data_IF_855401872219
#
_entry.id   IF_855401872219
#
_cell.length_a   1.000
_cell.length_b   1.000
_cell.length_c   1.000
_cell.angle_alpha   90.00
_cell.angle_beta   90.00
_cell.angle_gamma   90.00
#
_symmetry.space_group_name_H-M   'P 1'
#
loop_
_entity.id
_entity.type
_entity.pdbx_description
1 polymer ?
#
# COMPACT_ATOMS: atom_id res chain seq x y z
N UNK A 1 1.02 -28.44 8.42
CA UNK A 1 1.02 -29.40 7.58
C UNK A 1 0.32 -28.94 6.53
N UNK A 2 0.45 -28.66 5.23
CA UNK A 2 -0.44 -28.50 3.95
C UNK A 2 -1.10 -29.97 3.49
N UNK A 3 -2.41 -29.81 3.43
CA UNK A 3 -2.84 -31.20 2.95
C UNK A 3 -1.89 -31.15 1.96
N UNK A 4 -1.54 -31.20 0.53
CA UNK A 4 -1.19 -31.51 -0.25
C UNK A 4 0.19 -32.51 0.01
N UNK A 5 0.98 -32.18 0.91
CA UNK A 5 2.14 -32.79 1.69
C UNK A 5 1.88 -34.15 2.38
N UNK A 6 0.32 -34.45 2.82
CA UNK A 6 0.31 -35.56 3.18
C UNK A 6 -0.34 -36.62 2.01
N UNK A 7 -0.94 -35.99 0.99
CA UNK A 7 -1.40 -37.01 -0.27
C UNK A 7 0.07 -37.55 -1.35
N UNK A 8 1.12 -36.28 -1.05
CA UNK A 8 2.25 -36.76 -1.76
C UNK A 8 2.87 -37.54 -1.65
N UNK A 9 2.96 -37.85 0.34
CA UNK A 9 3.82 -38.25 0.64
C UNK A 9 5.56 -37.67 1.39
N UNK A 10 5.24 -36.38 0.49
CA UNK A 10 6.52 -35.29 1.11
C UNK A 10 6.76 -34.87 2.14
N UNK A 11 5.54 -35.26 2.75
CA UNK A 11 5.49 -34.78 4.95
C UNK A 11 7.45 -34.95 5.37
N UNK A 12 7.61 -34.07 5.69
CA UNK A 12 8.84 -33.90 6.59
C UNK A 12 8.83 -34.41 8.06
N UNK A 13 9.12 -35.48 8.45
CA UNK A 13 8.90 -36.33 9.62
C UNK A 13 8.86 -35.24 11.04
N UNK A 14 10.31 -34.12 10.49
CA UNK A 14 10.32 -32.96 11.60
C UNK A 14 9.27 -32.37 11.88
N UNK A 15 8.23 -32.59 11.29
CA UNK A 15 7.30 -31.10 11.08
C UNK A 15 6.75 -31.09 12.37
N UNK A 16 6.13 -31.88 12.76
CA UNK A 16 5.18 -31.74 14.36
C UNK A 16 6.16 -31.27 15.46
N UNK A 17 7.43 -32.15 15.57
CA UNK A 17 8.44 -31.36 16.33
C UNK A 17 8.73 -29.78 16.62
N UNK A 18 9.05 -29.28 15.10
CA UNK A 18 9.52 -27.87 14.59
C UNK A 18 8.05 -27.19 14.98
N UNK A 19 6.47 -27.40 14.91
CA UNK A 19 5.37 -26.79 15.56
C UNK A 19 5.49 -26.57 16.72
N UNK A 20 6.09 -27.90 17.40
CA UNK A 20 5.74 -28.00 18.87
C UNK A 20 6.78 -27.05 19.36
N UNK A 21 8.12 -27.18 18.84
CA UNK A 21 8.87 -26.31 19.12
C UNK A 21 8.93 -24.59 18.83
N UNK A 22 8.25 -24.23 17.65
CA UNK A 22 7.92 -23.06 17.80
C UNK A 22 6.97 -22.62 18.19
N UNK A 23 5.86 -23.49 18.84
CA UNK A 23 4.55 -23.11 20.02
C UNK A 23 5.12 -22.46 21.42
N UNK A 24 6.63 -23.22 21.79
CA UNK A 24 7.22 -22.16 23.06
C UNK A 24 8.19 -21.26 22.72
N UNK A 25 8.14 -21.32 21.58
CA UNK A 25 9.20 -19.28 21.48
C UNK A 25 8.33 -18.41 21.14
N UNK A 26 8.75 -17.44 22.90
CA UNK A 26 8.20 -16.35 22.65
C UNK A 26 7.94 -15.36 21.46
N UNK A 27 6.77 -14.86 21.60
CA UNK A 27 6.73 -14.11 19.97
C UNK A 27 7.75 -13.06 19.89
N UNK A 28 8.67 -12.80 19.15
CA UNK A 28 9.59 -11.81 18.59
C UNK A 28 8.71 -10.29 18.43
N UNK A 29 9.33 -9.45 19.37
CA UNK A 29 9.07 -7.95 18.89
C UNK A 29 9.34 -7.31 17.46
N UNK A 30 8.73 -6.83 16.79
CA UNK A 30 9.17 -6.28 15.20
C UNK A 30 9.46 -5.19 15.43
N UNK A 31 10.90 -4.62 15.04
CA UNK A 31 11.57 -3.22 15.02
C UNK A 31 10.09 -2.21 13.97
N UNK A 32 9.85 -3.21 12.52
CA UNK A 32 9.04 -2.30 11.87
C UNK A 32 7.70 -3.51 11.22
N UNK A 33 7.15 -2.44 11.46
CA UNK A 33 5.55 -2.99 10.93
C UNK A 33 4.49 -2.17 9.42
N UNK A 34 4.16 -2.87 9.07
CA UNK A 34 3.51 -2.48 7.56
C UNK A 34 2.39 -3.40 8.02
N UNK A 35 1.40 -2.44 7.81
CA UNK A 35 -0.22 -2.37 7.77
C UNK A 35 -0.68 -2.29 6.67
N UNK A 36 -1.34 -3.50 5.72
CA UNK A 36 -1.69 -3.70 4.81
C UNK A 36 -3.21 -4.16 5.09
N UNK A 37 -4.69 -4.26 3.98
CA UNK A 37 -5.40 -4.69 3.65
C UNK A 37 -5.66 -5.61 2.29
N UNK A 38 -6.59 -6.30 2.18
CA UNK A 38 -6.98 -7.19 0.85
C UNK A 38 -7.01 -5.82 -0.20
N UNK A 39 -6.91 -6.75 -1.32
CA UNK A 39 -6.94 -5.52 -2.58
C UNK A 39 -8.36 -6.21 -3.06
N UNK A 40 -8.68 -7.49 -3.64
CA UNK A 40 -9.64 -7.94 -4.47
C UNK A 40 -10.13 -9.24 -3.18
N UNK A 41 -11.05 -9.80 -4.00
CA UNK A 41 -11.88 -10.70 -3.33
C UNK A 41 -10.94 -11.85 -3.16
N UNK A 42 -10.44 -12.00 -4.76
CA UNK A 42 -9.23 -13.09 -4.79
C UNK A 42 -7.64 -13.30 -4.01
N UNK A 43 -7.62 -12.08 -3.52
CA UNK A 43 -6.39 -11.66 -3.05
C UNK A 43 -5.19 -12.43 -1.76
N UNK A 44 -7.05 -12.96 -1.08
CA UNK A 44 -6.62 -13.94 0.06
C UNK A 44 -5.90 -14.87 -0.31
N UNK A 45 -6.18 -15.92 -1.47
CA UNK A 45 -5.10 -16.82 -2.30
C UNK A 45 -3.72 -16.09 -2.34
N UNK A 46 -3.14 -15.11 -2.33
CA UNK A 46 -2.21 -14.46 -2.16
C UNK A 46 -1.47 -14.37 -1.05
N UNK A 47 -1.92 -14.54 0.27
CA UNK A 47 -1.51 -14.39 1.41
C UNK A 47 -0.64 -16.39 1.56
N UNK A 48 0.39 -15.47 1.78
CA UNK A 48 1.36 -16.73 2.37
C UNK A 48 1.07 -17.99 3.35
N UNK A 49 -0.22 -17.17 4.00
CA UNK A 49 -0.73 -18.59 4.96
C UNK A 49 -2.16 -19.49 3.98
N UNK A 50 -2.78 -18.99 2.79
CA UNK A 50 -3.19 -19.83 1.94
C UNK A 50 -2.70 -20.66 1.20
N UNK A 51 -2.20 -20.34 0.06
CA UNK A 51 -1.72 -21.18 -1.36
C UNK A 51 0.10 -20.30 -1.24
N UNK A 52 0.48 -20.92 -1.17
CA UNK A 52 1.97 -20.99 -0.93
C UNK A 52 2.84 -20.58 -2.70
N UNK A 53 1.99 -21.82 -3.44
CA UNK A 53 2.37 -21.28 -4.82
C UNK A 53 2.03 -20.37 -5.48
N UNK A 54 0.85 -20.10 -5.11
CA UNK A 54 -0.15 -18.45 -5.33
C UNK A 54 0.66 -17.16 -4.84
N UNK A 55 1.01 -17.35 -3.50
CA UNK A 55 2.00 -16.16 -2.62
C UNK A 55 2.97 -15.90 -3.03
N UNK A 56 3.88 -17.06 -3.73
CA UNK A 56 5.23 -16.80 -4.54
C UNK A 56 5.14 -16.04 -6.03
N UNK A 57 4.58 -16.05 -6.63
CA UNK A 57 3.81 -15.35 -8.26
C UNK A 57 2.68 -13.74 -7.82
N UNK A 58 2.97 -13.03 -8.70
CA UNK A 58 2.33 -11.70 -8.69
C UNK A 58 0.89 -12.26 -9.10
N UNK A 59 0.40 -11.18 -8.48
CA UNK A 59 -1.06 -11.64 -8.24
C UNK A 59 -1.62 -11.23 -9.80
N UNK A 60 -2.45 -12.87 -10.22
CA UNK A 60 -2.87 -12.35 -11.50
C UNK A 60 -4.30 -12.84 -11.80
N UNK A 61 -5.39 -12.31 -12.45
CA UNK A 61 -6.60 -13.19 -12.55
C UNK A 61 -6.18 -13.98 -13.17
N UNK A 62 -6.68 -15.30 -12.96
CA UNK A 62 -6.81 -17.04 -13.58
C UNK A 62 -8.08 -17.16 -13.62
N UNK A 63 -8.57 -18.03 -14.27
CA UNK A 63 -9.73 -18.34 -15.01
C UNK A 63 -10.38 -19.49 -13.96
N UNK A 64 -9.24 -20.08 -13.42
CA UNK A 64 -9.64 -21.14 -11.89
C UNK A 64 -10.12 -20.76 -10.76
N UNK A 65 -9.46 -19.36 -10.51
CA UNK A 65 -9.51 -19.02 -9.19
C UNK A 65 -11.37 -18.65 -9.18
N UNK A 66 -12.10 -18.21 -10.25
CA UNK A 66 -12.89 -18.11 -10.44
C UNK A 66 -14.25 -19.20 -9.79
N UNK A 67 -13.80 -20.63 -10.09
CA UNK A 67 -14.50 -22.06 -9.30
C UNK A 67 -14.26 -22.15 -8.03
N UNK A 68 -13.02 -21.15 -7.39
CA UNK A 68 -12.82 -20.79 -5.68
C UNK A 68 -14.16 -19.99 -5.47
N UNK A 69 -15.28 -19.16 -5.80
CA UNK A 69 -15.39 -18.62 -5.55
C UNK A 69 -16.91 -18.71 -4.41
N UNK A 70 -17.12 -20.07 -4.19
CA UNK A 70 -17.45 -20.47 -2.76
C UNK A 70 -16.76 -19.89 -1.69
N UNK A 71 -15.53 -20.37 -1.57
CA UNK A 71 -14.80 -19.98 -0.99
C UNK A 71 -14.60 -18.29 -0.95
N UNK A 72 -13.96 -18.01 -1.60
CA UNK A 72 -13.88 -16.96 -1.73
C UNK A 72 -14.90 -16.02 -1.08
N UNK A 73 -16.18 -16.26 -1.13
CA UNK A 73 -17.64 -16.05 -0.24
C UNK A 73 -17.42 -15.90 0.94
N UNK A 74 -16.83 -17.32 1.21
CA UNK A 74 -17.37 -17.25 2.98
C UNK A 74 -15.99 -16.90 3.68
N UNK A 75 -14.85 -16.47 2.86
CA UNK A 75 -13.56 -15.54 3.24
C UNK A 75 -14.04 -14.51 3.19
N UNK A 76 -14.90 -13.68 2.98
CA UNK A 76 -15.62 -12.35 3.05
C UNK A 76 -16.40 -12.49 3.96
N UNK A 77 -16.97 -13.38 4.33
CA UNK A 77 -17.90 -12.95 5.46
C UNK A 77 -17.45 -13.50 6.41
N UNK A 78 -16.59 -14.16 7.02
CA UNK A 78 -15.47 -14.44 7.42
C UNK A 78 -14.26 -13.24 7.81
N UNK A 79 -13.62 -12.23 7.03
CA UNK A 79 -13.31 -11.07 7.13
C UNK A 79 -14.22 -9.78 7.41
N UNK A 80 -15.25 -9.74 7.25
CA UNK A 80 -16.75 -9.42 8.00
C UNK A 80 -16.88 -9.44 9.07
N UNK A 81 -17.02 -10.45 9.84
CA UNK A 81 -17.29 -10.78 10.90
C UNK A 81 -16.07 -10.67 11.72
N UNK A 82 -14.76 -10.69 11.26
CA UNK A 82 -13.39 -11.09 12.19
C UNK A 82 -12.89 -9.12 12.19
N UNK A 83 -13.49 -8.69 13.24
CA UNK A 83 -12.90 -7.45 13.04
C UNK A 83 -11.56 -6.89 13.91
N UNK A 84 -10.75 -7.84 13.56
CA UNK A 84 -9.23 -7.68 14.22
C UNK A 84 -8.05 -7.81 13.25
N UNK A 85 -6.99 -7.40 13.11
CA UNK A 85 -5.57 -7.20 12.06
C UNK A 85 -5.51 -8.55 12.62
N UNK A 86 -4.77 -9.03 11.64
CA UNK A 86 -3.65 -10.09 12.00
C UNK A 86 -2.44 -10.31 11.17
N UNK A 87 -1.78 -11.05 11.71
CA UNK A 87 -0.15 -11.16 11.14
C UNK A 87 -0.21 -12.16 9.97
N UNK A 88 -0.09 -11.32 8.60
CA UNK A 88 0.04 -12.28 7.36
C UNK A 88 1.66 -12.81 7.33
N UNK A 89 2.61 -11.80 7.72
CA UNK A 89 3.81 -12.30 7.23
C UNK A 89 5.17 -12.00 8.13
N UNK A 90 5.88 -12.68 8.39
CA UNK A 90 7.25 -11.91 9.62
C UNK A 90 8.25 -12.53 8.56
N UNK A 91 8.98 -11.30 8.64
CA UNK A 91 10.26 -11.32 7.91
C UNK A 91 11.19 -10.84 8.62
N UNK A 92 12.88 -11.52 8.43
CA UNK A 92 14.23 -10.90 9.26
C UNK A 92 14.73 -10.91 7.97
N UNK A 93 15.39 -9.13 8.10
CA UNK A 93 16.12 -8.59 7.51
C UNK A 93 17.49 -8.07 8.04
N UNK A 94 18.76 -8.93 8.20
CA UNK A 94 20.03 -8.68 8.60
C UNK A 94 19.42 -8.56 10.18
N UNK A 95 19.39 -7.52 11.12
CA UNK A 95 19.21 -7.01 11.80
C UNK A 95 17.64 -6.50 12.34
N UNK A 96 17.14 -5.96 11.16
CA UNK A 96 15.90 -5.86 11.53
C UNK A 96 14.55 -6.90 11.24
N UNK A 97 13.97 -6.58 12.24
CA UNK A 97 12.61 -7.43 12.09
C UNK A 97 11.49 -6.72 11.79
N UNK A 98 10.83 -7.15 10.75
CA UNK A 98 9.67 -7.14 9.86
C UNK A 98 8.46 -7.97 10.45
N UNK A 99 7.38 -6.96 10.61
CA UNK A 99 5.82 -7.87 10.44
C UNK A 99 5.04 -7.20 9.40
N UNK A 100 4.39 -8.24 8.34
CA UNK A 100 3.12 -7.39 7.76
C UNK A 100 1.84 -8.10 8.86
N UNK A 101 0.89 -7.01 8.87
CA UNK A 101 -0.34 -6.85 9.53
C UNK A 101 -1.27 -6.85 8.31
N UNK A 102 -2.70 -7.69 8.21
CA UNK A 102 -3.13 -7.19 7.49
C UNK A 102 -4.69 -6.60 8.45
N UNK A 103 -5.42 -5.49 7.96
CA UNK A 103 -6.73 -5.56 8.20
C UNK A 103 -7.71 -6.62 7.52
N UNK A 104 -9.00 -7.15 7.56
CA UNK A 104 -9.73 -8.09 7.06
C UNK A 104 -10.23 -7.31 6.02
N UNK A 105 -10.28 -6.17 6.18
CA UNK A 105 -10.65 -5.32 4.52
C UNK A 105 -10.24 -5.33 3.12
N UNK A 106 -11.49 -5.64 2.13
CA UNK A 106 -11.14 -5.43 0.68
C UNK A 106 -11.47 -3.96 0.04
N UNK A 107 -10.75 -3.59 -0.82
CA UNK A 107 -10.71 -2.35 -1.28
C UNK A 107 -11.83 -1.73 -1.32
N UNK A 108 -13.07 -2.65 -2.28
CA UNK A 108 -14.92 -2.35 -1.45
C UNK A 108 -15.19 -1.51 -0.58
N UNK A 109 -14.89 -1.86 0.62
CA UNK A 109 -14.79 -1.48 1.55
C UNK A 109 -14.36 0.18 1.84
N UNK A 110 -12.98 0.13 1.72
CA UNK A 110 -12.74 1.49 1.69
C UNK A 110 -13.12 2.57 1.07
N UNK A 111 -13.71 2.06 -0.06
CA UNK A 111 -15.01 3.24 -1.19
C UNK A 111 -16.51 3.09 -0.34
N UNK A 112 -16.66 2.62 0.39
CA UNK A 112 -18.12 2.71 1.42
C UNK A 112 -17.71 3.68 2.52
N UNK A 113 -18.38 4.94 2.33
CA UNK A 113 -17.48 5.78 3.16
C UNK A 113 -18.43 5.65 4.72
N UNK A 114 -19.55 4.57 4.67
CA UNK A 114 -19.84 4.60 6.16
C UNK A 114 -18.93 3.06 6.89
N UNK A 115 -17.89 2.53 6.03
CA UNK A 115 -16.92 1.83 6.71
C UNK A 115 -15.59 2.77 6.82
N UNK A 116 -15.77 3.86 6.91
CA UNK A 116 -14.63 4.47 7.42
C UNK A 116 -14.28 5.12 8.37
N UNK A 117 -15.55 4.94 9.90
CA UNK A 117 -15.15 4.56 11.21
C UNK A 117 -14.50 3.44 11.32
N UNK A 118 -15.29 2.21 11.21
CA UNK A 118 -15.08 1.15 11.37
C UNK A 118 -13.05 1.13 10.81
N UNK A 119 -13.18 0.99 10.17
CA UNK A 119 -11.79 1.17 9.41
C UNK A 119 -10.71 1.78 10.00
N UNK A 120 -10.73 3.28 10.15
CA UNK A 120 -10.41 3.94 10.86
C UNK A 120 -9.83 3.63 12.22
N UNK A 121 -10.89 2.83 13.23
CA UNK A 121 -11.02 2.00 14.52
C UNK A 121 -9.71 0.64 14.85
N UNK A 122 -10.10 -0.19 13.25
CA UNK A 122 -8.77 -0.66 13.27
C UNK A 122 -7.73 -0.44 13.14
N UNK A 123 -7.60 0.25 12.09
CA UNK A 123 -6.10 1.47 11.96
C UNK A 123 -5.20 1.69 13.20
N UNK A 124 -7.07 2.40 13.91
CA UNK A 124 -5.91 3.20 15.42
C UNK A 124 -5.66 1.74 16.47
N UNK A 125 -6.36 0.58 16.42
CA UNK A 125 -6.15 -0.14 17.41
C UNK A 125 -5.11 -1.08 17.04
N UNK A 126 -4.51 -1.16 15.67
CA UNK A 126 -3.36 -1.51 15.29
C UNK A 126 -1.97 -0.86 15.69
N UNK A 127 -2.40 0.58 15.31
CA UNK A 127 -0.94 1.59 16.04
C UNK A 127 -1.01 1.26 17.47
N UNK A 128 -1.87 1.07 18.20
CA UNK A 128 -2.42 1.18 19.86
C UNK A 128 -1.35 -0.27 20.22
N UNK A 129 -1.44 -1.89 19.26
CA UNK A 129 -1.41 -2.74 19.50
C UNK A 129 0.37 -2.90 19.15
N UNK A 130 0.54 -2.27 18.27
CA UNK A 130 2.01 -2.20 17.60
C UNK A 130 2.86 -1.25 18.62
N UNK A 131 2.90 0.14 19.22
CA UNK A 131 3.20 0.36 20.26
C UNK A 131 3.21 -0.61 21.57
N UNK A 132 2.43 -1.04 22.22
CA UNK A 132 2.25 -2.07 23.16
C UNK A 132 3.51 -3.23 23.08
N UNK A 133 3.49 -3.41 21.54
CA UNK A 133 4.19 -4.74 21.31
C UNK A 133 5.68 -3.85 21.09
N UNK A 134 6.76 -2.81 21.44
CA UNK A 134 7.05 -2.37 21.36
C UNK A 134 7.88 -1.59 19.95
N UNK A 135 7.41 -1.98 18.44
CA UNK A 135 7.34 -1.58 17.65
C UNK A 135 8.21 -0.26 17.23
N UNK A 136 8.79 0.31 16.78
CA UNK A 136 9.38 1.57 16.45
C UNK A 136 8.85 2.20 14.90
N UNK A 137 8.62 1.64 13.77
CA UNK A 137 7.50 2.45 13.07
C UNK A 137 6.94 1.58 12.61
N UNK A 138 5.25 2.27 12.18
CA UNK A 138 4.21 1.40 11.49
C UNK A 138 4.25 2.46 10.11
N UNK A 139 4.58 1.01 9.03
CA UNK A 139 3.87 2.40 7.99
C UNK A 139 2.72 1.49 7.46
N UNK A 140 1.85 2.62 6.98
CA UNK A 140 0.76 2.92 6.32
C UNK A 140 0.57 2.39 4.64
N UNK A 141 -0.08 1.07 4.41
CA UNK A 141 -0.14 0.09 3.07
C UNK A 141 -1.40 1.34 2.55
N UNK A 142 -1.10 1.44 1.62
CA UNK A 142 -2.04 1.59 0.23
C UNK A 142 -3.11 2.51 0.81
N UNK A 143 -4.47 1.92 1.08
CA UNK A 143 -5.84 2.46 1.15
C UNK A 143 -5.74 3.08 3.03
N UNK A 144 -4.88 2.57 4.07
CA UNK A 144 -4.91 3.06 4.80
C UNK A 144 -4.11 3.94 4.89
N UNK A 145 -4.06 4.60 4.19
CA UNK A 145 -3.74 6.55 4.43
C UNK A 145 -4.23 7.51 3.71
N UNK A 146 -5.63 6.81 2.41
CA UNK A 146 -6.39 7.94 1.62
C UNK A 146 -7.39 7.16 1.05
N UNK A 147 -8.93 7.67 1.17
CA UNK A 147 -9.93 7.02 0.65
C UNK A 147 -10.00 7.87 -0.71
N UNK A 148 -9.88 7.15 -1.64
CA UNK A 148 -10.18 7.77 -2.76
C UNK A 148 -12.03 7.71 -2.67
N UNK A 149 -12.07 9.05 -2.85
CA UNK A 149 -13.95 8.72 -3.53
C UNK A 149 -13.88 8.57 -4.96
N UNK A 150 -14.12 7.42 -5.35
CA UNK A 150 -14.88 7.37 -6.75
C UNK A 150 -16.26 7.39 -6.96
N UNK A 151 -17.28 8.25 -6.48
CA UNK A 151 -18.55 8.27 -7.84
C UNK A 151 -18.47 8.29 -9.50
N UNK A 152 -18.54 7.66 -9.99
CA UNK A 152 -18.76 8.36 -11.07
C UNK A 152 -20.23 9.10 -11.89
N UNK A 153 -20.39 10.09 -11.85
CA UNK A 153 -18.87 11.03 -13.13
C UNK A 153 -18.32 11.90 -12.13
N UNK A 154 -18.00 12.17 -11.03
CA UNK A 154 -18.06 13.13 -10.20
C UNK A 154 -17.01 12.46 -8.79
N UNK A 155 -15.53 13.04 -9.61
CA UNK A 155 -14.75 12.72 -8.55
C UNK A 155 -14.72 13.68 -7.19
N UNK A 156 -15.28 13.87 -5.98
CA UNK A 156 -15.58 14.57 -5.23
C UNK A 156 -14.07 14.48 -4.34
N UNK A 157 -12.68 15.17 -4.13
CA UNK A 157 -11.88 15.44 -3.21
C UNK A 157 -12.44 14.54 -1.68
N UNK A 158 -11.97 13.29 -1.96
CA UNK A 158 -12.51 12.61 0.08
C UNK A 158 -11.72 13.32 0.63
N UNK A 159 -12.50 13.57 1.84
CA UNK A 159 -11.52 13.95 2.76
C UNK A 159 -10.61 12.84 2.97
N UNK A 160 -9.68 12.89 3.22
CA UNK A 160 -8.33 11.66 3.34
C UNK A 160 -8.74 11.27 4.58
N UNK A 161 -8.82 9.23 4.30
CA UNK A 161 -9.42 8.83 5.49
C UNK A 161 -8.70 8.68 6.84
N UNK A 162 -7.75 9.24 7.15
CA UNK A 162 -6.81 9.87 8.35
C UNK A 162 -5.81 10.55 7.90
N UNK A 163 -5.42 11.74 7.03
CA UNK A 163 -4.99 12.53 6.81
C UNK A 163 -3.59 11.95 6.82
N UNK A 164 -3.43 10.81 5.86
CA UNK A 164 -2.11 9.86 5.90
C UNK A 164 -1.45 9.74 7.64
N UNK A 165 -2.18 9.33 8.50
CA UNK A 165 -1.70 8.66 10.12
C UNK A 165 -1.94 10.30 10.50
N UNK A 166 -2.22 11.15 10.05
CA UNK A 166 -2.00 12.48 10.87
C UNK A 166 -3.18 12.80 11.90
N UNK A 167 -3.97 11.65 11.87
CA UNK A 167 -5.51 11.62 12.78
C UNK A 167 -4.99 11.21 13.67
N UNK A 168 -4.28 10.05 14.03
CA UNK A 168 -3.76 9.06 14.90
C UNK A 168 -2.56 9.95 16.00
N UNK A 169 -1.87 10.41 15.31
CA UNK A 169 -0.82 11.41 15.88
C UNK A 169 -1.40 12.01 16.35
N UNK A 170 -2.67 12.77 16.20
CA UNK A 170 -3.22 14.11 17.08
C UNK A 170 -3.77 13.85 18.03
N UNK A 171 -4.79 12.39 17.88
CA UNK A 171 -5.35 11.75 19.53
C UNK A 171 -4.58 11.35 20.20
N UNK A 172 -3.39 10.56 19.71
CA UNK A 172 -2.49 10.04 21.04
C UNK A 172 -1.26 10.62 20.51
N UNK A 173 -1.11 11.69 21.32
CA UNK A 173 0.35 12.97 21.24
C UNK A 173 1.26 11.88 22.03
N UNK A 174 1.37 11.10 22.96
CA UNK A 174 2.14 10.19 23.45
C UNK A 174 2.67 9.02 23.35
N UNK A 175 1.89 8.60 21.73
CA UNK A 175 2.76 7.33 21.39
C UNK A 175 3.87 7.62 20.81
N UNK A 176 5.05 6.75 21.02
CA UNK A 176 6.48 6.75 21.02
C UNK A 176 6.41 6.25 19.09
N UNK A 177 5.71 5.02 18.85
CA UNK A 177 5.82 4.76 17.94
C UNK A 177 5.35 5.93 16.43
N UNK A 178 6.46 5.69 15.63
CA UNK A 178 6.40 6.43 14.35
C UNK A 178 5.57 5.58 13.36
N UNK A 179 4.38 6.18 13.16
CA UNK A 179 3.41 6.39 11.82
C UNK A 179 3.67 7.29 10.65
N UNK A 180 4.27 6.13 9.51
CA UNK A 180 4.48 6.40 8.29
C UNK A 180 3.84 5.90 7.42
N UNK A 181 3.37 6.82 5.75
CA UNK A 181 2.74 6.38 4.83
C UNK A 181 3.56 6.07 3.26
N UNK A 182 5.04 6.23 3.49
CA UNK A 182 5.90 5.74 2.88
C UNK A 182 5.94 6.80 1.56
N UNK A 183 5.27 7.62 1.37
CA UNK A 183 5.59 8.30 0.44
C UNK A 183 6.65 9.17 0.19
N UNK A 184 7.23 9.58 0.71
CA UNK A 184 8.82 9.98 1.22
C UNK A 184 9.71 9.32 -0.01
N UNK A 185 9.86 8.11 0.48
CA UNK A 185 10.61 6.86 0.11
C UNK A 185 10.11 6.89 -1.80
N UNK A 186 8.61 7.08 -2.07
CA UNK A 186 8.68 6.59 -3.17
C UNK A 186 8.91 8.02 -3.69
N UNK A 187 9.02 8.93 -3.35
CA UNK A 187 9.69 10.07 -3.72
C UNK A 187 11.03 9.95 -4.26
N UNK A 188 11.44 9.77 -2.79
CA UNK A 188 13.04 9.92 -3.44
C UNK A 188 13.45 8.38 -4.09
N UNK A 189 12.67 7.16 -4.07
CA UNK A 189 13.05 6.23 -5.44
C UNK A 189 12.87 6.66 -6.85
N UNK A 190 11.71 7.51 -6.90
CA UNK A 190 11.07 8.03 -8.28
C UNK A 190 12.33 9.04 -8.71
N UNK A 191 12.43 9.95 -8.00
CA UNK A 191 14.07 10.76 -8.61
C UNK A 191 15.20 10.27 -8.73
N UNK A 192 15.25 9.08 -8.02
CA UNK A 192 16.20 8.24 -8.06
C UNK A 192 16.75 6.98 -9.47
N UNK A 193 15.40 7.41 -9.94
CA UNK A 193 15.25 6.08 -11.32
C UNK A 193 15.09 6.67 -12.30
N UNK A 194 15.27 8.18 -12.52
CA UNK A 194 15.15 9.03 -13.49
C UNK A 194 16.81 9.43 -13.90
N UNK A 195 17.28 8.82 -15.59
CA UNK A 195 18.42 8.88 -16.36
C UNK A 195 19.04 10.21 -16.08
N UNK A 196 20.15 10.88 -15.71
CA UNK A 196 21.40 11.84 -15.37
C UNK A 196 21.55 12.55 -16.83
N UNK A 197 20.53 13.38 -16.57
CA UNK A 197 20.64 14.39 -17.78
C UNK A 197 19.51 14.76 -18.18
N UNK A 198 18.70 14.28 -18.02
CA UNK A 198 17.03 14.74 -18.19
C UNK A 198 16.94 15.85 -17.92
N UNK A 199 16.65 16.67 -18.88
CA UNK A 199 16.05 17.90 -18.69
C UNK A 199 14.19 18.20 -18.37
N UNK A 200 13.63 16.90 -19.45
CA UNK A 200 12.07 17.51 -19.25
C UNK A 200 11.36 16.26 -19.02
N UNK A 201 10.47 15.51 -18.33
CA UNK A 201 9.65 14.75 -17.76
C UNK A 201 7.97 15.09 -17.76
N UNK A 202 7.57 14.19 -18.19
CA UNK A 202 6.17 13.94 -18.30
C UNK A 202 5.24 13.51 -17.33
N UNK A 203 4.80 14.00 -16.72
CA UNK A 203 3.72 13.57 -15.49
C UNK A 203 2.59 13.13 -15.98
N UNK A 204 2.08 11.98 -15.66
CA UNK A 204 1.04 10.68 -16.08
C UNK A 204 -0.04 10.41 -15.17
N UNK A 205 -0.77 10.09 -14.73
CA UNK A 205 -1.85 9.57 -13.90
C UNK A 205 -2.53 10.89 -12.71
N UNK A 206 -2.82 10.42 -11.80
CA UNK A 206 -3.93 11.19 -11.11
C UNK A 206 -2.57 12.28 -10.20
N UNK A 207 -2.75 13.59 -9.71
CA UNK A 207 -2.45 14.66 -9.11
C UNK A 207 -2.43 14.17 -7.30
N UNK A 208 -1.79 13.48 -6.85
CA UNK A 208 -1.72 12.52 -5.77
C UNK A 208 -0.71 13.44 -5.11
N UNK A 209 -0.23 13.31 -3.47
CA UNK A 209 0.46 14.08 -2.78
C UNK A 209 1.90 13.30 -3.07
N UNK A 210 2.33 12.41 -3.74
CA UNK A 210 3.56 12.25 -4.14
C UNK A 210 3.52 12.76 -5.52
N UNK A 211 2.55 12.52 -6.24
CA UNK A 211 3.04 13.46 -7.70
C UNK A 211 2.94 14.91 -7.28
N UNK A 212 2.64 15.49 -6.51
CA UNK A 212 2.73 16.97 -6.56
C UNK A 212 4.22 17.13 -5.19
N UNK A 213 4.61 15.73 -4.89
CA UNK A 213 6.37 16.08 -4.36
C UNK A 213 7.29 15.93 -5.18
N UNK A 214 6.78 14.60 -6.16
CA UNK A 214 7.68 14.41 -7.17
C UNK A 214 7.78 15.93 -8.21
N UNK A 215 6.94 16.13 -8.55
CA UNK A 215 7.23 17.39 -9.59
C UNK A 215 7.25 18.71 -8.58
N UNK A 216 7.36 19.02 -7.28
CA UNK A 216 8.39 20.18 -6.88
C UNK A 216 9.61 19.67 -6.95
N UNK A 217 10.58 18.51 -6.63
CA UNK A 217 11.20 17.97 -6.53
C UNK A 217 12.12 18.13 -7.75
N UNK A 218 11.78 17.74 -9.07
CA UNK A 218 11.96 18.23 -10.30
C UNK A 218 12.51 19.93 -10.48
N UNK A 219 11.36 20.25 -10.09
CA UNK A 219 11.49 21.58 -10.76
C UNK A 219 12.50 22.48 -10.12
N UNK A 220 12.81 22.21 -8.55
CA UNK A 220 14.06 22.34 -7.85
C UNK A 220 15.27 22.26 -8.17
N UNK A 221 14.93 21.04 -9.31
CA UNK A 221 16.53 20.51 -10.15
C UNK A 221 16.57 21.03 -11.16
N UNK A 222 15.74 22.25 -11.70
CA UNK A 222 15.71 22.70 -12.87
C UNK A 222 15.29 21.75 -13.92
N UNK A 223 14.74 20.47 -13.61
CA UNK A 223 14.06 19.39 -14.75
C UNK A 223 12.39 20.12 -14.76
N UNK A 224 12.37 20.16 -16.20
CA UNK A 224 10.75 20.96 -16.72
C UNK A 224 9.88 19.84 -16.29
N UNK A 225 8.89 19.77 -15.86
CA UNK A 225 7.27 19.02 -15.46
C UNK A 225 6.30 19.53 -16.87
N UNK A 226 6.37 18.37 -17.34
CA UNK A 226 5.17 18.71 -18.30
C UNK A 226 3.84 17.88 -17.87
N UNK A 227 3.01 18.60 -18.22
CA UNK A 227 1.10 17.73 -18.37
C UNK A 227 0.48 17.64 -19.75
N UNK A 228 -0.14 16.62 -20.08
CA UNK A 228 -1.21 16.93 -21.15
C UNK A 228 -2.75 17.15 -20.57
N UNK A 229 -3.02 17.31 -19.73
CA UNK A 229 -3.98 18.25 -19.55
C UNK A 229 -3.82 19.53 -18.96
N UNK A 230 -4.51 20.47 -19.27
CA UNK A 230 -4.96 21.75 -19.27
C UNK A 230 -5.18 21.93 -17.35
N UNK A 231 -6.14 20.81 -17.21
CA UNK A 231 -6.76 20.99 -15.65
C UNK A 231 -6.00 20.92 -14.54
N UNK A 232 -4.76 19.85 -14.98
CA UNK A 232 -3.17 18.89 -14.51
C UNK A 232 -2.39 20.44 -14.13
N UNK A 233 -2.36 21.00 -15.20
CA UNK A 233 -1.11 21.99 -15.37
C UNK A 233 -1.36 23.15 -14.40
N UNK A 234 -2.57 23.79 -14.49
CA UNK A 234 -3.26 24.44 -13.08
C UNK A 234 -3.64 24.69 -11.94
N UNK A 235 -3.64 23.09 -11.62
CA UNK A 235 -3.46 22.66 -10.48
C UNK A 235 -2.26 22.41 -9.96
N UNK A 236 -1.19 22.09 -11.03
CA UNK A 236 0.15 22.22 -10.08
C UNK A 236 0.72 23.82 -10.33
N UNK A 237 0.66 24.72 -11.13
CA UNK A 237 1.12 25.64 -11.16
C UNK A 237 0.67 26.68 -9.87
N UNK A 238 -0.57 26.30 -9.51
CA UNK A 238 -1.11 26.49 -8.16
C UNK A 238 -0.65 25.97 -7.04
N UNK A 239 -0.56 24.88 -6.76
CA UNK A 239 0.36 24.79 -5.80
C UNK A 239 2.02 24.59 -5.87
N UNK A 240 2.35 24.81 -6.90
CA UNK A 240 4.28 25.07 -6.98
C UNK A 240 4.56 26.53 -7.01
N UNK A 241 3.53 27.47 -6.19
CA UNK A 241 3.56 28.86 -6.35
C UNK A 241 5.54 29.17 -6.42
N UNK A 242 5.90 30.25 -7.38
CA UNK A 242 6.83 30.46 -7.54
C UNK A 242 8.14 29.65 -7.88
N UNK A 243 7.73 28.55 -9.22
CA UNK A 243 7.90 27.44 -9.84
C UNK A 243 7.30 27.34 -11.23
N UNK A 244 6.71 28.25 -11.42
CA UNK A 244 5.51 28.15 -13.03
C UNK A 244 6.89 27.94 -13.93
N UNK A 245 8.00 28.35 -14.11
CA UNK A 245 8.91 28.30 -15.35
C UNK A 245 9.37 26.81 -15.41
N UNK A 246 9.42 26.15 -14.29
CA UNK A 246 9.56 24.53 -14.24
C UNK A 246 8.43 23.91 -15.08
N UNK A 247 7.21 23.90 -15.39
CA UNK A 247 5.64 23.74 -15.88
C UNK A 247 5.64 24.05 -16.55
N UNK A 248 5.31 22.88 -17.93
CA UNK A 248 4.51 22.61 -19.37
C UNK A 248 3.88 22.17 -19.89
N UNK A 249 2.82 22.64 -21.01
CA UNK A 249 1.86 22.31 -21.11
C UNK A 249 2.25 21.38 -22.45
N UNK A 250 2.40 19.83 -22.26
CA UNK A 250 2.59 19.69 -23.61
C UNK A 250 1.75 19.32 -25.00
N UNK A 251 2.11 19.74 -25.97
CA UNK A 251 0.73 19.58 -27.10
C UNK A 251 0.91 18.54 -27.78
N UNK A 252 1.31 17.34 -27.43
CA UNK A 252 1.72 16.38 -28.65
C UNK A 252 2.21 14.97 -27.84
N UNK A 253 1.78 13.90 -27.88
CA UNK A 253 2.91 12.69 -27.08
C UNK A 253 4.16 12.78 -27.77
N UNK A 254 4.34 13.17 -29.00
CA UNK A 254 5.54 12.96 -30.01
C UNK A 254 6.89 13.47 -29.37
N UNK A 255 6.94 14.41 -28.11
CA UNK A 255 8.57 14.83 -27.89
C UNK A 255 9.13 13.91 -26.85
N UNK A 256 10.19 13.68 -27.13
CA UNK A 256 11.24 12.81 -25.86
C UNK A 256 11.17 13.01 -24.62
N UNK A 257 9.96 13.00 -24.05
CA UNK A 257 9.63 13.04 -22.64
C UNK A 257 10.66 11.57 -22.11
N UNK A 258 10.84 11.67 -20.53
CA UNK A 258 10.73 10.62 -19.86
C UNK A 258 9.45 10.62 -19.10
N UNK A 259 8.62 9.37 -19.28
CA UNK A 259 7.23 9.27 -18.91
C UNK A 259 7.28 8.87 -17.60
N UNK A 260 6.94 9.60 -16.52
CA UNK A 260 6.74 9.16 -14.92
C UNK A 260 4.91 8.57 -14.65
N UNK A 261 4.83 7.57 -14.79
CA UNK A 261 3.17 6.80 -14.99
C UNK A 261 3.47 6.42 -13.29
N UNK A 262 2.14 5.86 -13.06
CA UNK A 262 2.11 4.89 -11.87
C UNK A 262 2.65 4.85 -10.39
N UNK A 263 2.30 6.19 -10.42
CA UNK A 263 3.33 6.77 -9.11
C UNK A 263 2.46 6.31 -7.66
N UNK A 264 1.28 6.05 -7.86
CA UNK A 264 -0.09 5.74 -6.75
C UNK A 264 -1.04 4.69 -7.27
N UNK A 265 -0.53 3.74 -8.41
CA UNK A 265 -1.69 2.90 -8.38
C UNK A 265 -1.14 1.34 -8.48
N UNK A 266 0.26 1.02 -8.08
CA UNK A 266 0.54 -0.55 -8.70
C UNK A 266 0.28 -0.81 -9.82
N UNK A 267 0.72 -0.15 -10.97
CA UNK A 267 0.54 -0.98 -12.05
C UNK A 267 1.81 0.51 -12.42
N UNK A 268 3.21 -0.13 -12.44
CA UNK A 268 4.02 0.15 -12.68
C UNK A 268 4.07 -0.99 -14.62
N UNK A 269 3.42 0.35 -15.45
CA UNK A 269 3.68 -0.48 -17.44
C UNK A 269 5.79 -0.80 -17.29
N UNK A 270 6.06 -1.66 -17.14
CA UNK A 270 6.93 -2.63 -17.87
C UNK A 270 6.67 -2.47 -19.27
#
# INVERSE_FOLDING_TARGET
MPIYDYIYETMDKSSDALYETSLKREEETPDVLHLTHLTTPESIYHLPLGFASLASRPHTSKWYLWLMWPVTLWSMILTWIYGRTFVVERQRFDNLRLQTWAIPKYNLQYYLQWQNEAINSLIEEAIIQAEEKGVKVLCLGLLNQASLLFIFPFTFKGEELNRYGGLYVHRHPHLKIRVVDGSSLAVAITLNTIPKGTTQVLLRGNLTKVAYAVAFALCQKGIQVATLHHDEYLKLAKSLSGMESGLLLAKSYAHEFIYLAGLVSGRWIE
#
